data_IF_498358707995
#
_entry.id   IF_498358707995
#
_cell.length_a   1.000
_cell.length_b   1.000
_cell.length_c   1.000
_cell.angle_alpha   90.00
_cell.angle_beta   90.00
_cell.angle_gamma   90.00
#
_symmetry.space_group_name_H-M   'P 1'
#
loop_
_entity.id
_entity.type
_entity.pdbx_description
1 polymer ?
#
# COMPACT_ATOMS: atom_id res chain seq x y z
N UNK A 1 -4.80 -6.84 23.83
CA UNK A 1 -5.35 -7.38 22.87
C UNK A 1 -6.97 -5.94 23.14
N UNK A 2 -7.33 -4.69 22.37
CA UNK A 2 -8.23 -4.06 22.52
C UNK A 2 -9.05 -3.55 20.88
N UNK A 3 -8.16 -3.53 19.89
CA UNK A 3 -8.61 -3.20 18.43
C UNK A 3 -8.47 -3.99 17.58
N UNK A 4 -8.46 -5.73 17.93
CA UNK A 4 -7.38 -6.77 16.86
C UNK A 4 -8.96 -6.80 16.01
N UNK A 5 -9.37 -6.37 15.11
CA UNK A 5 -9.96 -6.75 13.74
C UNK A 5 -8.89 -7.46 12.55
N UNK A 6 -9.68 -8.66 12.30
CA UNK A 6 -9.17 -9.31 11.23
C UNK A 6 -9.14 -8.98 9.77
N UNK A 7 -9.30 -7.66 10.01
CA UNK A 7 -8.84 -6.67 8.87
C UNK A 7 -7.85 -5.52 8.27
N UNK A 8 -6.95 -5.53 9.23
CA UNK A 8 -5.70 -4.99 9.22
C UNK A 8 -4.28 -6.03 9.78
N UNK A 9 -3.05 -5.97 9.14
CA UNK A 9 -2.21 -7.32 9.27
C UNK A 9 -0.89 -5.44 9.64
N UNK A 10 -0.22 -5.39 10.44
CA UNK A 10 0.89 -4.21 10.05
C UNK A 10 2.20 -5.34 10.33
N UNK A 11 3.22 -5.08 9.49
CA UNK A 11 4.55 -5.94 10.10
C UNK A 11 5.70 -4.95 9.95
N UNK A 12 6.57 -4.81 11.05
CA UNK A 12 7.70 -3.96 10.97
C UNK A 12 9.33 -4.84 10.86
N UNK A 13 9.55 -5.01 9.86
CA UNK A 13 10.85 -5.48 9.06
C UNK A 13 11.85 -4.87 9.24
N UNK A 14 12.86 -5.13 10.04
CA UNK A 14 14.21 -4.13 10.62
C UNK A 14 15.43 -4.58 9.83
N UNK A 15 16.07 -3.86 9.37
CA UNK A 15 17.66 -4.19 8.79
C UNK A 15 18.51 -4.94 9.83
N UNK A 16 19.55 -5.79 9.91
CA UNK A 16 20.79 -6.06 10.73
C UNK A 16 21.33 -5.01 10.96
N UNK A 17 21.65 -4.28 10.45
CA UNK A 17 22.51 -2.72 9.95
C UNK A 17 22.12 -1.62 10.99
N UNK A 18 20.50 -1.68 11.71
CA UNK A 18 20.30 -0.64 12.27
C UNK A 18 19.74 0.47 11.18
N UNK A 19 19.21 0.24 10.10
CA UNK A 19 18.59 1.22 9.20
C UNK A 19 17.23 1.46 9.37
N UNK A 20 16.44 2.48 9.45
CA UNK A 20 15.10 2.81 9.70
C UNK A 20 14.27 1.55 9.09
N UNK A 21 12.95 0.91 9.82
CA UNK A 21 12.66 -0.21 9.62
C UNK A 21 11.47 -0.06 8.80
N UNK A 22 11.55 -0.88 8.17
CA UNK A 22 9.94 -0.73 7.32
C UNK A 22 8.70 -1.58 7.33
N UNK A 23 7.37 -0.79 7.20
CA UNK A 23 6.42 -1.20 7.63
C UNK A 23 5.34 -1.38 6.50
N UNK A 24 4.84 -2.74 6.37
CA UNK A 24 4.59 -3.43 5.62
C UNK A 24 3.04 -3.31 6.76
N UNK A 25 1.88 -3.12 5.40
CA UNK A 25 0.75 -2.64 6.37
C UNK A 25 -0.44 -3.11 4.87
N UNK A 26 -1.27 -4.34 5.67
CA UNK A 26 -2.00 -4.75 4.83
C UNK A 26 -3.88 -4.93 4.99
N UNK A 27 -4.33 -4.09 4.43
CA UNK A 27 -6.01 -3.41 5.24
C UNK A 27 -6.53 -4.11 3.94
N UNK A 28 -7.65 -5.25 4.69
CA UNK A 28 -8.79 -5.85 3.90
C UNK A 28 -10.07 -5.61 3.90
N UNK A 29 -10.97 -5.52 3.02
CA UNK A 29 -12.02 -5.32 3.35
C UNK A 29 -12.71 -6.41 2.14
N UNK A 30 -13.37 -7.34 2.96
CA UNK A 30 -14.20 -8.31 2.69
C UNK A 30 -15.86 -8.04 2.14
N UNK A 31 -16.43 -7.33 2.86
CA UNK A 31 -17.74 -6.93 2.37
C UNK A 31 -18.17 -5.46 1.27
N UNK A 32 -17.30 -5.05 0.82
CA UNK A 32 -17.02 -3.80 -0.10
C UNK A 32 -18.11 -2.54 0.17
N UNK A 33 -18.30 -2.12 1.50
CA UNK A 33 -19.06 -0.77 1.84
C UNK A 33 -18.65 0.30 2.91
N UNK A 34 -17.20 0.05 3.56
CA UNK A 34 -17.12 1.00 4.67
C UNK A 34 -15.30 1.15 4.69
N UNK A 35 -14.57 0.18 4.26
CA UNK A 35 -13.29 -0.23 4.80
C UNK A 35 -11.68 0.55 4.46
N UNK A 36 -11.57 0.94 3.23
CA UNK A 36 -10.59 1.28 2.60
C UNK A 36 -10.51 3.00 2.30
N UNK A 37 -10.55 3.93 2.65
CA UNK A 37 -10.10 5.39 2.18
C UNK A 37 -8.69 5.45 1.40
N UNK A 38 -8.60 6.70 0.28
CA UNK A 38 -7.28 6.39 0.13
C UNK A 38 -6.16 6.84 0.92
N UNK A 39 -4.73 6.31 0.99
CA UNK A 39 -3.83 6.75 2.06
C UNK A 39 -3.37 8.06 1.96
N UNK A 40 -3.82 9.03 0.84
CA UNK A 40 -3.81 10.48 0.47
C UNK A 40 -4.61 10.99 1.67
N UNK A 41 -5.65 10.65 1.82
CA UNK A 41 -7.00 11.41 1.77
C UNK A 41 -6.69 11.12 4.09
N UNK A 42 -6.90 10.19 4.29
CA UNK A 42 -6.31 9.44 5.29
C UNK A 42 -4.86 10.78 6.08
N UNK A 43 -3.95 10.15 5.26
CA UNK A 43 -2.58 11.18 5.81
C UNK A 43 -2.68 12.70 5.63
N UNK A 44 -3.94 13.43 4.90
CA UNK A 44 -4.35 15.06 4.90
C UNK A 44 -5.31 15.00 6.16
N UNK A 45 -5.84 13.89 6.28
CA UNK A 45 -6.76 13.82 7.45
C UNK A 45 -6.34 14.19 8.76
N UNK A 46 -5.40 13.49 8.76
CA UNK A 46 -4.50 13.06 10.35
C UNK A 46 -3.36 14.80 9.98
N UNK A 47 -3.50 15.27 9.41
CA UNK A 47 -2.94 16.84 9.69
C UNK A 47 -1.85 16.85 8.66
N UNK A 48 -1.50 15.54 8.06
CA UNK A 48 0.38 15.79 7.13
C UNK A 48 0.10 16.19 5.99
N UNK A 49 1.32 16.76 5.52
CA UNK A 49 1.12 17.35 3.86
C UNK A 49 1.83 16.37 3.23
N UNK A 50 1.34 16.29 1.85
CA UNK A 50 2.12 15.25 0.58
C UNK A 50 2.77 16.15 -0.01
N UNK A 51 4.39 16.21 0.21
CA UNK A 51 5.24 16.09 -0.45
C UNK A 51 5.28 16.32 -1.79
N UNK A 52 5.13 15.19 -2.15
CA UNK A 52 4.84 15.14 -3.97
C UNK A 52 4.02 13.46 -3.74
N UNK A 53 3.73 12.90 -5.12
CA UNK A 53 2.57 11.76 -5.13
C UNK A 53 3.15 11.74 -6.77
N UNK A 54 3.41 10.35 -7.59
CA UNK A 54 3.74 10.01 -8.46
C UNK A 54 3.49 8.03 -8.44
N UNK A 55 3.74 7.92 -9.34
CA UNK A 55 3.84 6.27 -9.67
C UNK A 55 4.75 5.48 -10.25
N UNK A 56 4.85 4.69 -9.59
CA UNK A 56 6.32 3.67 -9.51
C UNK A 56 5.72 2.37 -10.30
N UNK A 57 6.28 1.72 -11.17
CA UNK A 57 6.33 0.14 -11.66
C UNK A 57 7.01 -0.61 -11.17
N UNK A 58 6.39 -1.89 -10.62
CA UNK A 58 7.00 -3.14 -10.26
C UNK A 58 6.98 -3.92 -10.58
N UNK A 59 8.91 -4.32 -11.84
CA UNK A 59 8.45 -5.43 -12.86
C UNK A 59 9.08 -6.20 -12.30
N UNK A 60 9.76 -7.45 -13.20
CA UNK A 60 10.34 -8.39 -13.38
C UNK A 60 9.66 -9.23 -12.35
N UNK A 61 8.35 -10.05 -12.55
CA UNK A 61 7.63 -10.98 -11.80
C UNK A 61 8.02 -12.60 -12.98
N UNK A 62 7.94 -13.76 -12.25
CA UNK A 62 7.78 -14.31 -13.50
C UNK A 62 6.21 -14.71 -14.10
N UNK A 63 5.19 -14.76 -13.18
CA UNK A 63 3.99 -15.53 -13.40
C UNK A 63 2.61 -14.13 -13.72
N UNK A 64 3.15 -13.36 -13.68
CA UNK A 64 1.80 -11.67 -13.67
C UNK A 64 2.46 -10.80 -14.28
N UNK A 65 1.70 -10.25 -14.46
CA UNK A 65 2.32 -8.76 -15.30
C UNK A 65 2.50 -7.60 -14.20
N UNK A 66 3.15 -6.16 -15.05
CA UNK A 66 3.84 -5.69 -14.17
C UNK A 66 2.94 -4.99 -12.60
N UNK A 67 3.29 -4.72 -11.77
CA UNK A 67 2.55 -3.69 -10.75
C UNK A 67 2.54 -2.21 -10.89
N UNK A 68 1.40 -1.38 -11.16
CA UNK A 68 1.78 -0.50 -10.90
C UNK A 68 1.45 0.01 -9.13
N UNK A 69 2.47 1.46 -8.86
CA UNK A 69 1.94 1.17 -7.35
C UNK A 69 2.06 3.23 -7.21
N UNK A 70 0.87 3.55 -5.90
CA UNK A 70 1.43 4.65 -5.82
C UNK A 70 2.76 5.48 -5.23
N UNK A 71 3.19 6.06 -5.58
CA UNK A 71 4.18 6.66 -4.17
C UNK A 71 3.78 7.99 -4.04
N UNK A 72 4.39 8.41 -2.36
CA UNK A 72 4.03 9.64 -2.09
C UNK A 72 5.51 9.72 -1.01
N UNK A 73 5.24 11.25 -0.81
CA UNK A 73 6.60 11.72 0.39
C UNK A 73 5.57 12.33 1.01
N UNK A 74 5.69 12.01 2.13
CA UNK A 74 4.72 12.78 3.49
C UNK A 74 5.45 13.68 4.50
N UNK A 75 5.56 14.97 4.74
CA UNK A 75 5.81 15.31 5.66
C UNK A 75 4.84 15.15 6.84
N UNK A 76 4.98 14.32 8.01
CA UNK A 76 4.73 14.56 9.53
C UNK A 76 4.13 15.69 9.76
N UNK A 77 2.89 16.22 10.20
CA UNK A 77 2.41 17.25 11.64
C UNK A 77 3.51 17.76 12.89
N UNK A 78 4.32 16.82 13.12
CA UNK A 78 4.49 16.10 14.34
C UNK A 78 5.92 17.01 14.12
N UNK A 79 6.54 17.19 12.63
CA UNK A 79 7.74 17.81 12.70
C UNK A 79 8.85 16.71 12.45
N UNK A 80 8.62 15.52 12.25
CA UNK A 80 9.39 14.10 12.18
C UNK A 80 9.73 14.51 10.58
N UNK A 81 11.05 13.61 10.90
CA UNK A 81 11.41 13.47 9.14
C UNK A 81 10.49 12.57 8.15
N UNK A 82 10.63 13.29 6.69
CA UNK A 82 9.53 12.98 5.71
C UNK A 82 9.35 11.16 5.52
N UNK A 83 8.20 10.64 5.03
CA UNK A 83 7.88 9.29 5.12
C UNK A 83 7.80 9.00 3.95
N UNK A 84 8.63 8.01 3.48
CA UNK A 84 7.81 7.33 2.19
C UNK A 84 6.94 6.36 2.21
N UNK A 85 5.98 6.80 1.22
CA UNK A 85 4.59 5.61 0.99
C UNK A 85 4.70 5.16 -0.27
N UNK A 86 4.52 3.69 -0.42
CA UNK A 86 4.40 3.06 -1.47
C UNK A 86 3.26 1.95 -1.51
N UNK A 87 2.12 2.64 -2.31
CA UNK A 87 0.78 1.30 -2.27
C UNK A 87 0.10 0.69 -3.56
N UNK A 88 -0.65 -0.12 -3.12
CA UNK A 88 -1.11 -0.28 -4.37
C UNK A 88 -2.19 -1.04 -3.43
N UNK A 89 -3.68 -0.88 -4.42
CA UNK A 89 -5.08 -1.63 -4.56
C UNK A 89 -4.93 -2.98 -5.01
N UNK A 90 -5.38 -4.14 -4.66
CA UNK A 90 -5.39 -5.54 -4.97
C UNK A 90 -7.07 -5.67 -4.80
N UNK A 91 -7.21 -6.12 -6.06
CA UNK A 91 -8.92 -7.07 -6.53
C UNK A 91 -8.85 -8.17 -7.31
N UNK A 92 -8.97 -9.41 -6.76
CA UNK A 92 -8.78 -10.29 -7.75
C UNK A 92 -7.60 -10.69 -8.13
N UNK A 93 -7.44 -10.82 -9.49
CA UNK A 93 -5.69 -10.83 -9.83
C UNK A 93 -5.10 -9.24 -10.20
N UNK A 94 -6.28 -8.34 -9.72
CA UNK A 94 -5.87 -7.32 -10.70
C UNK A 94 -5.20 -5.74 -9.47
N UNK A 95 -4.36 -5.49 -10.19
CA UNK A 95 -3.64 -4.33 -8.75
C UNK A 95 -3.81 -2.84 -9.57
N UNK A 96 -4.13 -1.86 -8.70
CA UNK A 96 -4.11 -0.73 -9.47
C UNK A 96 -3.34 0.87 -8.31
N UNK A 97 -2.83 1.91 -8.98
CA UNK A 97 -2.69 2.51 -7.71
C UNK A 97 -3.36 3.62 -7.56
N UNK A 98 -4.61 3.54 -8.12
CA UNK A 98 -5.78 5.02 -7.85
C UNK A 98 -6.84 3.81 -7.15
N UNK A 99 -6.95 4.69 -6.10
CA UNK A 99 -8.25 4.54 -5.53
C UNK A 99 -9.56 4.46 -5.95
N UNK A 100 -9.60 5.65 -6.88
CA UNK A 100 -11.15 5.35 -7.73
C UNK A 100 -11.00 4.64 -8.67
N UNK A 101 -10.25 3.91 -9.69
CA UNK A 101 -10.67 2.81 -10.55
C UNK A 101 -10.82 1.45 -9.47
N UNK A 102 -10.10 1.43 -8.47
CA UNK A 102 -10.38 0.29 -7.43
C UNK A 102 -11.97 0.28 -7.09
N UNK A 103 -12.84 1.32 -6.89
CA UNK A 103 -13.92 1.87 -6.64
C UNK A 103 -14.70 1.71 -7.44
N UNK A 104 -14.51 1.79 -8.73
CA UNK A 104 -15.09 2.10 -9.88
C UNK A 104 -14.83 0.14 -10.38
N UNK A 105 -13.58 -0.41 -10.20
CA UNK A 105 -13.99 -1.86 -10.67
C UNK A 105 -14.79 -2.55 -9.54
N UNK A 106 -14.92 -2.44 -8.47
CA UNK A 106 -15.33 -2.49 -7.31
C UNK A 106 -16.59 -2.47 -7.27
N UNK A 107 -17.26 -1.48 -7.52
CA UNK A 107 -18.52 -1.35 -8.14
C UNK A 107 -19.02 -2.07 -9.73
N UNK A 108 -18.41 -1.74 -10.24
CA UNK A 108 -18.68 -2.69 -11.56
C UNK A 108 -18.95 -4.17 -11.31
N UNK A 109 -17.72 -4.88 -10.24
CA UNK A 109 -18.05 -6.20 -9.77
C UNK A 109 -18.76 -6.72 -8.68
N UNK A 110 -19.43 -5.55 -7.95
CA UNK A 110 -20.30 -5.84 -7.34
C UNK A 110 -22.05 -5.77 -8.12
N UNK A 111 -21.80 -5.32 -9.24
CA UNK A 111 -22.98 -5.24 -10.29
C UNK A 111 -23.35 -6.42 -10.79
N UNK A 112 -22.13 -6.89 -11.08
CA UNK A 112 -21.76 -8.85 -11.58
C UNK A 112 -21.83 -9.59 -10.99
N UNK A 113 -21.71 -9.70 -9.17
CA UNK A 113 -22.01 -10.65 -8.22
C UNK A 113 -20.63 -12.09 -8.15
N UNK A 114 -19.41 -11.07 -8.75
CA UNK A 114 -18.58 -11.65 -8.38
C UNK A 114 -17.22 -11.00 -7.55
N UNK A 115 -16.84 -11.77 -6.83
CA UNK A 115 -15.93 -11.75 -5.53
C UNK A 115 -15.17 -9.72 -5.15
N UNK A 116 -16.37 -9.19 -4.71
CA UNK A 116 -15.62 -7.97 -4.38
C UNK A 116 -15.15 -7.33 -3.37
N UNK A 117 -14.14 -8.71 -3.13
CA UNK A 117 -12.64 -8.01 -1.69
C UNK A 117 -11.74 -7.77 -2.31
N UNK A 118 -11.38 -6.40 -1.81
CA UNK A 118 -9.98 -5.68 -2.01
C UNK A 118 -9.22 -5.29 -1.10
N UNK A 119 -8.20 -5.69 -1.33
CA UNK A 119 -6.85 -5.27 -0.09
C UNK A 119 -6.13 -3.78 -0.51
N UNK A 120 -5.45 -2.97 0.48
CA UNK A 120 -4.98 -1.99 0.35
C UNK A 120 -3.73 -3.06 0.71
N UNK A 121 -2.74 -2.39 0.19
CA UNK A 121 -1.10 -3.16 0.43
C UNK A 121 -0.48 -1.65 0.44
N UNK A 122 0.20 -1.75 1.18
CA UNK A 122 1.32 -0.13 1.51
C UNK A 122 2.78 -0.68 2.09
N UNK A 123 3.42 -0.01 2.17
CA UNK A 123 4.81 -0.05 2.24
C UNK A 123 5.65 0.93 2.01
N UNK A 124 5.81 1.43 3.75
CA UNK A 124 6.34 2.88 4.30
C UNK A 124 7.74 2.41 4.87
N UNK A 125 8.30 3.46 4.76
CA UNK A 125 9.79 3.59 5.30
C UNK A 125 9.99 5.56 5.99
N UNK A 126 10.38 5.56 6.81
CA UNK A 126 11.36 6.89 6.83
C UNK A 126 12.41 7.41 6.08
N UNK A 127 12.15 8.63 5.62
CA UNK A 127 13.44 9.36 4.75
C UNK A 127 14.25 10.03 5.86
N UNK A 128 15.36 9.45 5.16
CA UNK A 128 16.72 9.35 6.64
C UNK A 128 17.39 10.84 5.23
N UNK A 129 18.60 10.20 4.68
CA UNK A 129 19.16 11.14 3.52
C UNK A 129 19.23 11.81 2.19
N UNK A 130 18.39 10.31 1.80
CA UNK A 130 17.96 9.69 0.53
C UNK A 130 16.81 9.24 0.25
N UNK A 131 15.72 9.67 -0.35
CA UNK A 131 14.57 9.32 -0.53
C UNK A 131 14.53 8.17 -2.37
N UNK A 132 15.93 8.07 -2.59
CA UNK A 132 16.05 7.22 -3.81
C UNK A 132 16.25 5.90 -3.36
N UNK A 133 16.90 5.67 -1.86
CA UNK A 133 17.36 4.86 -1.17
C UNK A 133 15.87 4.34 -0.07
N UNK A 134 15.23 5.17 -0.22
CA UNK A 134 13.45 4.68 1.00
C UNK A 134 12.64 3.53 -0.04
N UNK A 135 12.92 4.93 -1.36
CA UNK A 135 11.54 4.25 -2.78
C UNK A 135 12.46 2.70 -3.16
N UNK A 136 13.78 2.26 -3.42
CA UNK A 136 14.19 0.85 -3.57
C UNK A 136 14.11 -0.08 -2.47
N UNK A 137 13.98 0.34 -0.95
CA UNK A 137 13.88 -0.28 0.00
C UNK A 137 12.04 -1.11 -0.18
N UNK A 138 11.58 0.04 -0.59
CA UNK A 138 9.82 -0.26 -0.44
C UNK A 138 9.44 -0.64 -1.67
N UNK A 139 10.22 -0.92 -2.99
CA UNK A 139 9.75 -1.56 -4.27
C UNK A 139 10.27 -2.90 -3.79
N UNK A 140 11.38 -3.27 -3.31
CA UNK A 140 11.96 -4.63 -3.21
C UNK A 140 11.17 -5.13 -1.91
N UNK A 141 11.56 -4.85 -0.67
CA UNK A 141 10.16 -5.41 0.02
C UNK A 141 8.35 -5.89 -0.53
N UNK A 142 7.86 -4.60 -1.47
CA UNK A 142 6.79 -4.97 -2.56
C UNK A 142 6.94 -5.92 -3.35
N UNK A 143 8.18 -6.08 -4.01
CA UNK A 143 8.28 -7.49 -5.10
C UNK A 143 7.90 -8.71 -4.24
N UNK A 144 8.54 -8.51 -3.28
CA UNK A 144 8.78 -9.88 -2.48
C UNK A 144 7.49 -10.48 -2.11
N UNK A 145 6.79 -9.23 -1.72
CA UNK A 145 5.40 -9.57 -0.86
C UNK A 145 4.30 -9.80 -1.91
N UNK A 146 4.11 -9.53 -3.59
CA UNK A 146 3.23 -9.63 -4.14
C UNK A 146 3.07 -11.01 -4.48
N UNK A 147 3.91 -11.90 -4.92
CA UNK A 147 4.13 -13.32 -5.28
C UNK A 147 3.30 -13.61 -3.88
N UNK A 148 3.41 -13.19 -2.88
CA UNK A 148 2.66 -14.04 -1.47
C UNK A 148 1.13 -13.97 -1.93
N UNK A 149 0.98 -12.33 -2.09
CA UNK A 149 -0.60 -11.79 -1.84
C UNK A 149 -1.41 -12.79 -3.15
N UNK A 150 -0.62 -13.10 -4.34
CA UNK A 150 -1.85 -13.60 -5.10
C UNK A 150 -1.70 -15.23 -4.64
N UNK A 151 -0.90 -15.85 -3.77
CA UNK A 151 -1.22 -17.09 -3.51
C UNK A 151 -2.42 -17.24 -2.31
N UNK A 152 -2.44 -15.55 -1.88
CA UNK A 152 -3.41 -16.16 -0.30
C UNK A 152 -4.51 -15.27 -0.40
N UNK A 153 -4.50 -14.22 -1.77
CA UNK A 153 -5.35 -13.17 -1.28
C UNK A 153 -6.72 -13.62 -2.69
N UNK A 154 -7.74 -13.32 -3.08
CA UNK A 154 -8.38 -13.35 -3.96
C UNK A 154 -8.10 -12.35 -5.08
#
# INVERSE_FOLDING_TARGET
DILGTNDARYCKYYSPTGSEPLVLAIIFSKDNRKGIHPPDLCLVGSGNSILSKDTVVISGFENREDVICRELVVQHSSGSKPQYYLYTYKSGKQYTPSFWSQQWTIFINGILDRNASGALIQVSTQINSNQAQARSKCMDLMKAVIPHLDSKLP
#
